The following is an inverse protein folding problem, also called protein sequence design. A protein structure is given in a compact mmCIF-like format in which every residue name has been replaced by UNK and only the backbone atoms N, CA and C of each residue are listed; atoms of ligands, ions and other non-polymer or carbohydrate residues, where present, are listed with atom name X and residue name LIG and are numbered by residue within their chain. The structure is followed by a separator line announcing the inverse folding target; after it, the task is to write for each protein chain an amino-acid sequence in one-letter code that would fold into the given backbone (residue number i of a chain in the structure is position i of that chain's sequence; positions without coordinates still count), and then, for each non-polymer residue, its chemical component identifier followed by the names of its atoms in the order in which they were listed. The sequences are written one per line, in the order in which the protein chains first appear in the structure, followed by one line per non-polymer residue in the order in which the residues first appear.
data_IF_914747872016
#
_entry.id   IF_914747872016
#
_cell.length_a   1.000
_cell.length_b   1.000
_cell.length_c   1.000
_cell.angle_alpha   90.00
_cell.angle_beta   90.00
_cell.angle_gamma   90.00
#
_symmetry.space_group_name_H-M   'P 1'
#
loop_
_entity.id
_entity.type
_entity.pdbx_description
1 polymer ?
#
# COMPACT_ATOMS: atom_id res chain seq x y z
N UNK A 1 23.05 21.09 -0.17
CA UNK A 1 22.12 21.56 0.79
C UNK A 1 22.99 20.35 1.51
N UNK A 2 23.72 20.88 2.78
CA UNK A 2 24.77 20.35 3.60
C UNK A 2 23.28 19.89 5.12
N UNK A 3 23.46 18.46 5.39
CA UNK A 3 23.13 18.36 6.49
C UNK A 3 24.18 18.11 7.79
N UNK A 4 23.95 18.69 8.83
CA UNK A 4 24.80 18.65 9.77
C UNK A 4 24.57 17.45 10.19
N UNK A 5 25.74 17.11 10.95
CA UNK A 5 26.17 15.65 11.55
C UNK A 5 25.73 15.49 12.82
N UNK A 6 25.44 16.73 13.37
CA UNK A 6 24.41 16.92 14.73
C UNK A 6 23.26 16.95 14.51
N UNK A 7 22.23 16.77 13.82
CA UNK A 7 20.74 16.56 13.73
C UNK A 7 20.68 14.91 13.93
N UNK A 8 20.07 15.03 15.30
CA UNK A 8 19.76 13.27 15.36
C UNK A 8 18.69 13.35 14.76
N UNK A 9 17.38 13.85 14.99
CA UNK A 9 16.28 13.50 14.35
C UNK A 9 15.85 14.92 13.55
N UNK A 10 15.00 14.19 12.52
CA UNK A 10 14.17 15.10 11.42
C UNK A 10 12.33 14.52 11.71
N UNK A 11 11.38 15.38 12.00
CA UNK A 11 10.17 15.15 11.60
C UNK A 11 9.43 15.53 10.52
N UNK A 12 8.99 15.33 9.88
CA UNK A 12 8.20 16.01 8.14
C UNK A 12 6.98 15.55 8.76
N UNK A 13 6.03 16.50 9.14
CA UNK A 13 4.46 15.95 9.04
C UNK A 13 3.95 15.69 7.43
N UNK A 14 4.30 14.52 7.78
CA UNK A 14 3.40 13.73 6.61
C UNK A 14 2.86 14.80 4.87
N UNK A 15 4.24 14.44 3.99
CA UNK A 15 3.68 14.64 2.61
C UNK A 15 2.12 13.82 2.16
N UNK A 16 1.45 14.34 1.84
CA UNK A 16 0.11 12.90 1.03
C UNK A 16 0.39 11.91 0.41
N UNK A 17 1.10 11.04 1.12
CA UNK A 17 1.39 10.20 -0.33
C UNK A 17 0.35 9.58 -1.26
N UNK A 18 0.13 9.90 -2.46
CA UNK A 18 -0.62 10.05 -3.42
C UNK A 18 -1.01 8.13 -4.47
N UNK A 19 0.45 7.44 -4.24
CA UNK A 19 0.62 6.44 -5.05
C UNK A 19 1.31 5.33 -3.84
N UNK A 20 0.28 3.94 -4.02
CA UNK A 20 1.77 3.00 -3.18
C UNK A 20 1.55 2.07 -4.27
N UNK A 21 2.25 1.57 -5.26
CA UNK A 21 2.58 0.15 -5.63
C UNK A 21 3.23 -0.79 -4.95
N UNK A 22 2.62 -2.24 -4.70
CA UNK A 22 3.15 -3.32 -4.04
C UNK A 22 3.92 -4.27 -4.80
N UNK A 23 4.50 -4.62 -5.50
CA UNK A 23 5.36 -5.81 -5.90
C UNK A 23 6.09 -6.69 -5.43
N UNK A 24 5.75 -8.27 -6.02
CA UNK A 24 6.05 -9.01 -5.45
C UNK A 24 7.60 -9.25 -5.90
N UNK A 25 8.87 -9.39 -5.15
CA UNK A 25 10.15 -9.81 -5.75
C UNK A 25 9.81 -11.46 -5.12
N UNK A 26 9.67 -12.01 -4.57
CA UNK A 26 10.15 -13.75 -4.50
C UNK A 26 8.93 -13.82 -3.83
N UNK A 27 8.73 -15.55 -3.36
CA UNK A 27 7.71 -16.14 -2.71
C UNK A 27 7.10 -15.29 -1.55
N UNK A 28 7.84 -14.91 -0.61
CA UNK A 28 7.80 -14.43 0.28
C UNK A 28 8.18 -12.77 0.58
N UNK A 29 8.75 -12.13 -0.37
CA UNK A 29 9.25 -10.83 -0.18
C UNK A 29 8.54 -9.68 -1.09
N UNK A 30 8.66 -8.57 -0.70
CA UNK A 30 7.93 -7.82 -1.31
C UNK A 30 8.75 -6.53 -1.73
N UNK A 31 8.48 -5.55 -2.53
CA UNK A 31 9.01 -3.74 -2.73
C UNK A 31 7.41 -3.50 -2.30
N UNK A 32 8.00 -2.32 -1.80
CA UNK A 32 6.17 -1.19 -2.00
C UNK A 32 7.19 -0.11 -2.15
N UNK A 33 6.48 0.49 -3.01
CA UNK A 33 7.52 2.33 -3.75
C UNK A 33 6.40 3.22 -3.86
N UNK A 34 6.74 3.64 -2.58
CA UNK A 34 5.48 5.20 -2.28
C UNK A 34 6.12 6.86 -3.22
N UNK A 35 4.94 6.87 -3.89
CA UNK A 35 4.99 8.43 -4.44
C UNK A 35 4.59 9.57 -3.97
N UNK A 36 4.88 10.44 -3.34
CA UNK A 36 4.96 11.25 -2.97
C UNK A 36 4.07 12.44 -3.43
N UNK A 37 3.36 13.42 -3.11
CA UNK A 37 2.74 14.58 -3.79
C UNK A 37 3.39 15.75 -4.22
N UNK A 38 4.44 15.73 -2.98
CA UNK A 38 5.67 16.82 -3.67
C UNK A 38 6.45 16.13 -4.68
N UNK A 39 6.49 15.07 -5.50
CA UNK A 39 7.60 14.27 -5.79
C UNK A 39 8.19 14.22 -5.67
N UNK A 40 8.49 13.61 -4.27
CA UNK A 40 9.67 12.44 -3.67
C UNK A 40 9.01 11.05 -3.82
N UNK A 41 10.03 10.22 -3.61
CA UNK A 41 9.61 9.14 -3.92
C UNK A 41 10.63 8.02 -3.16
N UNK A 42 9.88 7.01 -2.36
CA UNK A 42 10.41 5.95 -1.64
C UNK A 42 10.33 4.68 -1.88
N UNK A 43 11.07 3.80 -1.90
CA UNK A 43 11.32 2.30 -1.91
C UNK A 43 11.22 1.44 -0.60
N UNK A 44 10.82 0.85 -0.32
CA UNK A 44 10.94 -0.02 1.04
C UNK A 44 10.93 -1.55 0.34
N UNK A 45 12.19 -2.40 0.57
CA UNK A 45 12.47 -3.41 -0.12
C UNK A 45 12.16 -4.88 1.15
N UNK A 46 12.38 -6.16 0.72
CA UNK A 46 12.23 -7.64 1.59
C UNK A 46 10.99 -7.36 2.50
N UNK A 47 9.51 -6.72 2.41
CA UNK A 47 8.54 -6.77 3.17
C UNK A 47 7.98 -8.32 3.30
N UNK A 48 7.88 -8.44 4.10
CA UNK A 48 7.09 -9.79 4.95
C UNK A 48 6.05 -9.55 3.98
N UNK A 49 5.38 -11.23 3.99
CA UNK A 49 3.91 -10.85 2.88
C UNK A 49 2.17 -10.81 4.07
N UNK A 50 2.89 -11.26 5.60
CA UNK A 50 1.72 -10.71 6.17
C UNK A 50 1.73 -9.17 6.36
N UNK A 51 2.97 -8.67 6.77
CA UNK A 51 2.76 -6.70 6.49
C UNK A 51 1.92 -6.31 5.45
N UNK A 52 2.02 -7.28 3.99
CA UNK A 52 1.64 -6.55 3.18
C UNK A 52 0.44 -7.50 2.78
N UNK A 53 -0.22 -8.18 3.68
CA UNK A 53 -1.48 -8.24 3.38
C UNK A 53 -2.35 -7.67 4.45
N UNK A 54 -1.85 -7.34 5.42
CA UNK A 54 -2.62 -6.04 6.94
C UNK A 54 -2.25 -4.57 5.87
N UNK A 55 -1.49 -4.06 4.79
CA UNK A 55 -1.58 -3.02 4.12
C UNK A 55 -2.75 -2.67 3.14
N UNK A 56 -2.61 -4.24 2.50
CA UNK A 56 -3.63 -4.35 1.17
C UNK A 56 -5.16 -4.28 2.16
N UNK A 57 -5.45 -4.95 2.87
CA UNK A 57 -6.51 -5.07 3.88
C UNK A 57 -7.06 -3.94 4.21
N UNK A 58 -6.18 -3.14 4.76
CA UNK A 58 -6.63 -1.90 5.83
C UNK A 58 -6.97 -0.82 4.38
N UNK A 59 -5.96 -0.67 2.73
CA UNK A 59 -6.48 0.23 2.06
C UNK A 59 -8.00 -0.26 1.05
N UNK A 60 -8.21 -1.96 1.42
CA UNK A 60 -9.74 -2.49 1.02
C UNK A 60 -10.95 -1.91 1.83
N UNK A 61 -10.51 -1.68 3.06
CA UNK A 61 -11.15 -1.96 4.43
C UNK A 61 -11.59 -0.32 4.22
N UNK A 62 -10.47 0.95 3.55
CA UNK A 62 -10.55 1.95 3.85
C UNK A 62 -11.28 3.02 2.57
N UNK A 63 -12.01 2.08 1.68
CA UNK A 63 -12.31 1.95 0.52
C UNK A 63 -11.51 3.09 -0.38
N UNK A 64 -10.38 2.99 -0.01
CA UNK A 64 -9.15 3.71 -1.34
C UNK A 64 -8.86 2.66 -2.85
N UNK A 65 -9.44 3.31 -3.45
CA UNK A 65 -9.08 2.67 -4.98
C UNK A 65 -8.04 1.73 -5.11
N UNK A 66 -8.14 0.63 -5.88
CA UNK A 66 -7.08 -0.38 -5.82
C UNK A 66 -7.26 -0.42 -7.27
N UNK A 67 -6.02 -1.01 -7.81
CA UNK A 67 -5.91 -1.84 -9.05
C UNK A 67 -4.95 -2.70 -9.02
N UNK A 68 -5.33 -4.25 -9.39
CA UNK A 68 -4.06 -5.24 -9.87
C UNK A 68 -4.12 -5.33 -10.78
N UNK A 69 -2.60 -6.27 -11.18
CA UNK A 69 -2.33 -6.60 -12.54
C UNK A 69 -3.61 -7.77 -13.38
N UNK A 70 -4.41 -7.99 -12.57
CA UNK A 70 -5.27 -8.60 -12.85
C UNK A 70 -6.90 -8.11 -13.61
N UNK A 71 -6.99 -6.95 -13.22
CA UNK A 71 -8.05 -6.15 -13.09
C UNK A 71 -8.26 -5.02 -12.53
N UNK A 72 -9.35 -4.55 -12.36
CA UNK A 72 -9.95 -3.31 -10.99
C UNK A 72 -10.73 -3.70 -10.45
N UNK A 73 -10.39 -3.93 -9.12
CA UNK A 73 -10.94 -3.91 -7.60
C UNK A 73 -12.23 -3.09 -7.65
N UNK A 74 -13.60 -3.84 -7.65
CA UNK A 74 -14.84 -3.17 -7.25
C UNK A 74 -14.91 -2.88 -5.88
N UNK A 75 -14.86 -1.59 -5.74
CA UNK A 75 -15.17 -1.58 -4.03
C UNK A 75 -16.70 -1.15 -4.06
N UNK A 76 -17.81 -1.63 -4.36
CA UNK A 76 -19.04 -1.96 -4.00
C UNK A 76 -18.98 -1.69 -2.62
N UNK A 77 -19.51 -0.34 -1.86
CA UNK A 77 -19.31 -0.03 -0.75
C UNK A 77 -20.12 -0.07 0.15
N UNK A 78 -21.28 -0.64 -0.53
CA UNK A 78 -22.22 -0.91 -0.11
C UNK A 78 -22.14 -2.87 0.45
N UNK A 79 -21.09 -3.39 -0.70
CA UNK A 79 -21.30 -4.82 -0.02
C UNK A 79 -20.76 -5.44 0.84
N UNK A 80 -19.47 -4.36 1.13
CA UNK A 80 -18.41 -4.33 2.57
C UNK A 80 -19.73 -4.28 4.05
N UNK A 81 -20.26 -5.29 4.26
CA UNK A 81 -20.90 -5.16 5.84
C UNK A 81 -19.73 -5.03 6.97
N UNK A 82 -19.31 -6.18 6.93
CA UNK A 82 -17.88 -6.00 8.03
C UNK A 82 -16.52 -6.09 6.77
N UNK A 83 -15.30 -5.81 8.05
CA UNK A 83 -13.96 -5.09 7.40
C UNK A 83 -13.38 -7.19 6.82
N UNK A 84 -12.63 -6.69 5.52
CA UNK A 84 -12.07 -7.81 4.94
C UNK A 84 -11.12 -8.07 5.87
N UNK A 85 -10.96 -9.90 6.61
CA UNK A 85 -9.61 -9.79 7.43
C UNK A 85 -8.67 -11.08 6.63
N UNK A 86 -8.97 -11.45 5.63
CA UNK A 86 -8.29 -12.44 4.79
C UNK A 86 -8.12 -12.29 3.28
N UNK A 87 -7.18 -12.25 2.95
CA UNK A 87 -6.63 -12.17 1.45
C UNK A 87 -7.72 -12.72 0.15
N UNK A 88 -8.53 -13.92 0.54
CA UNK A 88 -9.06 -15.30 -0.06
C UNK A 88 -10.22 -14.02 -0.32
N UNK A 89 -10.92 -13.47 0.62
CA UNK A 89 -12.11 -12.82 0.14
C UNK A 89 -12.22 -11.64 -0.82
N UNK A 90 -10.75 -11.19 -1.23
CA UNK A 90 -10.86 -10.61 -2.46
C UNK A 90 -10.64 -11.11 -3.59
N UNK A 91 -10.95 -12.13 -3.86
CA UNK A 91 -10.93 -13.18 -5.13
C UNK A 91 -12.14 -12.66 -5.63
N UNK A 92 -13.28 -12.95 -4.90
CA UNK A 92 -14.62 -12.48 -5.66
C UNK A 92 -14.71 -11.10 -6.09
N UNK A 93 -13.83 -10.07 -5.21
CA UNK A 93 -13.97 -9.01 -5.76
C UNK A 93 -13.35 -8.25 -7.14
N UNK A 94 -12.37 -8.98 -7.55
CA UNK A 94 -11.73 -8.79 -8.78
C UNK A 94 -12.61 -8.47 -10.13
N UNK A 95 -12.53 -7.06 -10.88
CA UNK A 95 -13.62 -7.74 -12.08
C UNK A 95 -12.50 -7.64 -13.11
N UNK A 96 -12.25 -8.66 -14.09
CA UNK A 96 -11.73 -8.97 -15.31
C UNK A 96 -12.12 -8.68 -16.61
#
# INVERSE_FOLDING_TARGET
MYISNELSNVSIQWTVICNHEYKRLSRTKWRIDFHYKCGAEMTLEDISDDMIQCLILGAFNSKKEMKTNLGEVNLDSNAIEFPVEDWKALQPLIVV
#
